data_IF_796072243987
#
_entry.id   IF_796072243987
#
_cell.length_a   1.000
_cell.length_b   1.000
_cell.length_c   1.000
_cell.angle_alpha   90.00
_cell.angle_beta   90.00
_cell.angle_gamma   90.00
#
_symmetry.space_group_name_H-M   'P 1'
#
loop_
_entity.id
_entity.type
_entity.pdbx_description
1 polymer ?
#
# COMPACT_ATOMS: atom_id res chain seq x y z
N UNK A 1 13.39 55.56 -24.15
CA UNK A 1 12.03 56.32 -23.14
C UNK A 1 10.74 55.42 -23.48
N UNK A 2 10.65 54.48 -23.20
CA UNK A 2 9.05 53.13 -22.88
C UNK A 2 9.48 52.31 -21.61
N UNK A 3 8.68 53.28 -20.43
CA UNK A 3 7.92 52.77 -19.22
C UNK A 3 8.33 51.25 -19.02
N UNK A 4 9.42 50.94 -18.01
CA UNK A 4 9.36 50.09 -17.08
C UNK A 4 8.80 50.20 -15.43
N UNK A 5 7.17 49.62 -15.96
CA UNK A 5 6.39 49.52 -15.01
C UNK A 5 6.73 48.99 -13.90
N UNK A 6 6.32 49.31 -12.75
CA UNK A 6 7.28 48.75 -11.24
C UNK A 6 6.21 48.07 -10.39
N UNK A 7 5.98 46.82 -9.82
CA UNK A 7 5.69 45.86 -9.03
C UNK A 7 3.96 45.26 -9.32
N UNK A 8 3.72 44.29 -9.11
CA UNK A 8 4.07 44.04 -7.36
C UNK A 8 4.37 42.76 -7.28
N UNK A 9 4.95 42.22 -5.79
CA UNK A 9 5.29 40.71 -5.26
C UNK A 9 3.69 40.35 -4.87
N UNK A 10 3.54 39.28 -5.29
CA UNK A 10 2.38 38.55 -4.63
C UNK A 10 2.83 37.01 -4.38
N UNK A 11 2.72 36.86 -2.49
CA UNK A 11 2.64 35.53 -1.88
C UNK A 11 3.21 34.35 -2.54
N UNK A 12 4.41 34.24 -1.20
CA UNK A 12 4.72 32.91 -1.48
C UNK A 12 3.62 32.20 -0.73
N UNK A 13 2.86 31.40 -1.19
CA UNK A 13 1.72 30.29 -0.79
C UNK A 13 2.73 29.20 0.09
N UNK A 14 2.02 29.51 1.57
CA UNK A 14 2.81 28.51 2.94
C UNK A 14 2.41 27.41 2.24
N UNK A 15 2.78 26.47 1.00
CA UNK A 15 2.56 25.43 0.79
C UNK A 15 3.03 24.31 2.12
N UNK A 16 2.47 24.01 3.01
CA UNK A 16 2.78 23.10 4.39
C UNK A 16 2.11 21.84 3.43
N UNK A 17 2.82 20.70 2.55
CA UNK A 17 2.18 19.84 1.87
C UNK A 17 2.14 18.23 3.30
N UNK A 18 1.47 18.84 4.38
CA UNK A 18 1.06 17.50 5.06
C UNK A 18 0.71 16.40 3.92
N UNK A 19 1.12 16.14 2.84
CA UNK A 19 0.83 15.09 1.98
C UNK A 19 1.55 13.51 2.05
N UNK A 20 0.97 13.46 3.74
CA UNK A 20 1.59 11.41 3.46
C UNK A 20 1.11 10.93 2.60
N UNK A 21 1.60 11.32 1.16
CA UNK A 21 1.18 10.30 -0.39
C UNK A 21 1.80 8.68 0.01
N UNK A 22 0.90 8.21 0.44
CA UNK A 22 1.45 6.78 0.73
C UNK A 22 0.76 6.43 -1.00
N UNK A 23 2.51 6.26 -1.37
CA UNK A 23 2.35 5.33 -3.03
C UNK A 23 1.15 4.41 -2.79
N UNK A 24 0.59 3.95 -3.75
CA UNK A 24 -0.73 2.89 -3.86
C UNK A 24 0.95 1.57 -4.06
N UNK A 25 1.10 0.91 -3.30
CA UNK A 25 1.74 -0.28 -3.21
C UNK A 25 0.84 -1.47 -4.34
N UNK A 26 -0.37 -0.93 -4.74
CA UNK A 26 -0.75 -1.78 -5.50
C UNK A 26 -0.36 -1.69 -7.01
N UNK A 27 0.68 -0.93 -7.63
CA UNK A 27 1.14 -1.46 -8.46
C UNK A 27 2.28 -2.09 -8.99
N UNK A 28 3.62 -1.93 -7.70
CA UNK A 28 4.74 -2.69 -8.41
C UNK A 28 4.49 -4.15 -7.80
N UNK A 29 4.07 -4.83 -6.54
CA UNK A 29 4.07 -6.66 -6.38
C UNK A 29 2.92 -6.76 -7.24
N UNK A 30 3.13 -7.89 -8.52
CA UNK A 30 2.40 -8.85 -9.23
C UNK A 30 1.00 -9.39 -8.37
N UNK A 31 -0.18 -9.82 -8.27
CA UNK A 31 -1.19 -9.83 -7.84
C UNK A 31 -1.01 -11.45 -7.39
N UNK A 32 -0.10 -12.79 -7.89
CA UNK A 32 0.26 -14.16 -7.89
C UNK A 32 1.38 -13.81 -6.47
N UNK A 33 2.63 -13.02 -6.23
CA UNK A 33 3.43 -12.82 -5.45
C UNK A 33 2.71 -12.53 -4.28
N UNK A 34 1.87 -11.59 -4.13
CA UNK A 34 0.76 -11.00 -3.11
C UNK A 34 -0.09 -12.05 -2.67
N UNK A 35 -0.53 -13.07 -3.33
CA UNK A 35 -1.62 -14.25 -2.75
C UNK A 35 -0.44 -15.08 -2.34
N UNK A 36 0.68 -15.50 -3.13
CA UNK A 36 1.44 -16.18 -2.31
C UNK A 36 2.19 -15.64 -0.53
N UNK A 37 2.24 -14.85 -0.57
CA UNK A 37 3.05 -14.09 0.50
C UNK A 37 1.79 -14.04 1.57
N UNK A 38 0.58 -13.95 1.05
CA UNK A 38 -0.71 -13.81 2.29
C UNK A 38 -0.55 -15.75 2.65
N UNK A 39 -0.56 -16.71 1.47
CA UNK A 39 -0.91 -18.05 1.35
C UNK A 39 0.02 -18.36 2.50
N UNK A 40 1.35 -18.10 2.76
CA UNK A 40 2.58 -18.64 3.24
C UNK A 40 2.50 -18.04 4.44
N UNK A 41 1.77 -16.70 4.82
CA UNK A 41 1.89 -16.58 5.97
C UNK A 41 0.26 -17.22 7.04
N UNK A 42 -0.58 -17.30 6.57
CA UNK A 42 -1.19 -18.44 6.89
C UNK A 42 -1.70 -19.49 6.81
N UNK A 43 -0.61 -19.86 6.20
CA UNK A 43 -0.10 -21.37 6.28
C UNK A 43 0.71 -21.54 7.54
N UNK A 44 1.58 -20.98 7.70
CA UNK A 44 3.07 -21.02 8.44
C UNK A 44 3.07 -20.23 9.90
N UNK A 45 2.17 -19.35 9.70
CA UNK A 45 2.26 -18.14 10.65
C UNK A 45 3.75 -17.56 10.37
N UNK A 46 4.65 -17.43 9.77
CA UNK A 46 5.83 -16.70 9.91
C UNK A 46 5.72 -15.17 10.03
N UNK A 47 6.59 -14.63 10.51
CA UNK A 47 7.08 -13.06 10.87
C UNK A 47 7.62 -12.85 9.28
N UNK A 48 7.20 -11.05 9.54
CA UNK A 48 7.34 -10.35 8.24
C UNK A 48 8.50 -10.40 7.79
N UNK A 49 10.01 -10.77 8.22
CA UNK A 49 11.49 -10.31 8.67
C UNK A 49 11.62 -12.01 7.42
N UNK A 50 10.97 -13.17 7.82
CA UNK A 50 11.12 -14.04 7.18
C UNK A 50 10.48 -14.21 6.04
N UNK A 51 9.22 -13.52 5.65
CA UNK A 51 8.42 -13.35 4.58
C UNK A 51 9.68 -12.58 3.38
N UNK A 52 9.91 -11.31 4.29
CA UNK A 52 10.99 -10.56 3.74
C UNK A 52 11.73 -11.20 2.76
N UNK A 53 12.87 -11.63 3.33
CA UNK A 53 13.84 -12.80 3.31
C UNK A 53 13.41 -13.34 2.22
N UNK A 54 12.39 -13.95 1.88
CA UNK A 54 11.70 -14.96 0.92
C UNK A 54 11.27 -14.05 -0.65
N UNK A 55 10.26 -13.47 -0.44
CA UNK A 55 9.71 -12.79 -1.13
C UNK A 55 10.26 -11.50 -1.83
N UNK A 56 11.57 -11.09 -1.09
CA UNK A 56 12.33 -9.51 -1.10
C UNK A 56 11.48 -8.61 -1.32
N UNK A 57 10.24 -8.62 -0.79
CA UNK A 57 9.33 -7.73 -0.72
C UNK A 57 9.57 -7.31 0.68
N UNK A 58 9.49 -5.89 0.85
CA UNK A 58 9.57 -4.95 2.52
C UNK A 58 8.58 -4.91 3.56
N UNK A 59 9.32 -5.36 4.61
CA UNK A 59 8.01 -5.82 5.70
C UNK A 59 6.50 -4.93 5.85
N UNK A 60 7.02 -3.87 5.05
CA UNK A 60 6.08 -2.62 5.45
C UNK A 60 5.01 -3.03 4.19
N UNK A 61 5.78 -3.08 3.15
CA UNK A 61 4.32 -4.07 2.29
C UNK A 61 3.84 -4.78 2.40
N UNK A 62 4.41 -6.03 2.70
CA UNK A 62 3.98 -6.93 3.28
C UNK A 62 2.98 -6.64 4.81
N UNK A 63 2.92 -6.06 5.26
CA UNK A 63 1.75 -5.50 5.88
C UNK A 63 0.93 -5.02 5.85
N UNK A 64 0.59 -4.17 4.75
CA UNK A 64 -0.14 -3.59 3.37
C UNK A 64 -0.86 -5.48 2.84
N UNK A 65 -0.01 -6.05 2.66
CA UNK A 65 -0.43 -6.75 1.38
C UNK A 65 -1.46 -8.40 2.52
N UNK A 66 -0.80 -8.27 3.54
CA UNK A 66 -1.85 -9.30 3.87
C UNK A 66 -3.04 -9.39 4.57
N UNK A 67 -3.36 -7.53 5.18
CA UNK A 67 -5.16 -7.57 5.34
C UNK A 67 -5.71 -7.21 3.99
N UNK A 68 -4.95 -6.91 2.97
CA UNK A 68 -5.89 -6.66 2.16
C UNK A 68 -6.21 -7.76 0.85
N UNK A 69 -5.06 -8.67 0.64
CA UNK A 69 -5.92 -10.39 0.40
C UNK A 69 -6.50 -10.89 1.30
N UNK A 70 -6.00 -11.19 2.64
CA UNK A 70 -7.15 -11.42 3.67
C UNK A 70 -8.89 -11.53 3.57
N UNK A 71 -8.61 -10.09 3.32
CA UNK A 71 -10.01 -9.27 2.94
C UNK A 71 -11.01 -9.39 1.59
N UNK A 72 -9.55 -9.78 0.60
CA UNK A 72 -10.54 -10.22 -0.74
C UNK A 72 -10.68 -11.67 -0.83
N UNK A 73 -9.91 -12.21 0.10
CA UNK A 73 -10.46 -13.60 0.13
C UNK A 73 -11.57 -13.83 0.89
N UNK A 74 -11.61 -13.25 2.27
CA UNK A 74 -12.57 -13.53 2.93
C UNK A 74 -14.25 -12.89 1.95
N UNK A 75 -14.39 -11.96 1.09
CA UNK A 75 -15.15 -11.07 0.10
C UNK A 75 -15.13 -12.44 -0.87
N UNK A 76 -14.51 -13.14 -1.37
CA UNK A 76 -15.06 -14.12 -2.42
C UNK A 76 -15.40 -15.38 -1.92
N UNK A 77 -15.11 -15.67 -0.86
CA UNK A 77 -14.93 -16.87 -0.14
C UNK A 77 -16.48 -17.16 0.79
N UNK A 78 -16.81 -16.01 0.87
CA UNK A 78 -18.19 -15.74 2.10
C UNK A 78 -19.22 -16.72 1.50
N UNK A 79 -19.88 -16.62 0.36
CA UNK A 79 -20.59 -17.87 -0.01
C UNK A 79 -20.26 -19.35 0.41
N UNK A 80 -19.27 -19.60 0.11
CA UNK A 80 -18.87 -20.83 0.13
C UNK A 80 -18.49 -21.44 1.62
N UNK A 81 -18.15 -20.83 2.72
CA UNK A 81 -18.08 -20.65 3.96
C UNK A 81 -19.05 -21.06 4.78
N UNK A 82 -20.00 -21.85 5.12
CA UNK A 82 -21.01 -22.49 6.20
C UNK A 82 -20.17 -22.22 7.37
N UNK A 83 -19.74 -21.04 7.99
CA UNK A 83 -19.63 -21.14 9.27
C UNK A 83 -20.76 -21.53 9.81
N UNK A 84 -21.37 -23.41 11.00
CA UNK A 84 -22.32 -23.48 11.77
C UNK A 84 -21.17 -23.09 12.80
N UNK A 85 -21.87 -22.36 13.11
CA UNK A 85 -21.52 -21.44 14.44
C UNK A 85 -22.57 -22.29 16.05
#
# INVERSE_FOLDING_TARGET
>A
MVDYHHSPKQKQSNFKTNFKTRHPVAKAIPARIRLAITLRYLATGDDYGSLHYLFKVSPQAISEIIPEVCHALCEVLKDEIKVRI
#
